data_IF_646758591069
#
_entry.id   IF_646758591069
#
_cell.length_a   1.000
_cell.length_b   1.000
_cell.length_c   1.000
_cell.angle_alpha   90.00
_cell.angle_beta   90.00
_cell.angle_gamma   90.00
#
_symmetry.space_group_name_H-M   'P 1'
#
loop_
_entity.id
_entity.type
_entity.pdbx_description
1 polymer ?
#
# COMPACT_ATOMS: atom_id res chain seq x y z
N UNK A 1 -28.05 -16.99 46.20
CA UNK A 1 -27.45 -16.77 47.42
C UNK A 1 -26.95 -16.12 48.20
N UNK A 2 -28.59 -15.61 48.49
CA UNK A 2 -28.37 -14.20 49.37
C UNK A 2 -28.55 -14.22 51.51
N UNK A 3 -27.65 -14.35 51.80
CA UNK A 3 -27.40 -14.31 53.06
C UNK A 3 -26.99 -13.39 53.57
N UNK A 4 -27.78 -12.26 54.00
CA UNK A 4 -27.63 -11.11 54.79
C UNK A 4 -26.99 -11.60 56.16
N UNK A 5 -25.96 -11.72 56.30
CA UNK A 5 -25.25 -11.52 57.89
C UNK A 5 -25.48 -10.50 58.52
N UNK A 6 -26.64 -9.99 59.09
CA UNK A 6 -26.62 -9.09 59.67
C UNK A 6 -26.44 -9.38 61.56
N UNK A 7 -25.59 -9.36 61.51
CA UNK A 7 -25.21 -9.66 63.49
C UNK A 7 -23.75 -10.25 63.43
N UNK A 8 -23.28 -10.98 62.58
CA UNK A 8 -22.44 -11.49 63.44
C UNK A 8 -21.14 -11.22 63.94
N UNK A 9 -20.72 -11.31 65.44
CA UNK A 9 -19.75 -10.70 65.57
C UNK A 9 -18.36 -10.70 64.37
N UNK A 10 -17.21 -9.38 64.69
CA UNK A 10 -16.27 -9.61 63.53
C UNK A 10 -15.25 -10.45 63.85
N UNK A 11 -15.39 -11.15 63.04
CA UNK A 11 -13.75 -12.25 63.01
C UNK A 11 -12.71 -11.61 61.70
N UNK A 12 -11.96 -11.10 62.53
CA UNK A 12 -10.80 -10.03 61.64
C UNK A 12 -10.18 -11.51 60.51
N UNK A 13 -9.85 -12.63 60.87
CA UNK A 13 -9.48 -13.92 60.12
C UNK A 13 -10.16 -13.85 58.96
N UNK A 14 -11.53 -14.13 59.20
CA UNK A 14 -12.35 -14.22 58.38
C UNK A 14 -12.62 -13.35 57.54
N UNK A 15 -12.69 -11.50 57.84
CA UNK A 15 -12.90 -10.46 57.05
C UNK A 15 -11.55 -10.69 56.38
N UNK A 16 -9.98 -10.73 56.60
CA UNK A 16 -8.57 -10.96 56.24
C UNK A 16 -8.76 -12.13 54.70
N UNK A 17 -9.26 -13.09 55.02
CA UNK A 17 -9.22 -14.29 53.84
C UNK A 17 -10.50 -13.72 53.03
N UNK A 18 -11.44 -13.21 53.61
CA UNK A 18 -12.83 -13.00 52.43
C UNK A 18 -11.71 -11.62 51.58
N UNK A 19 -11.43 -10.36 52.20
CA UNK A 19 -10.71 -9.43 51.38
C UNK A 19 -9.40 -10.33 50.30
N UNK A 20 -8.94 -11.09 51.23
CA UNK A 20 -7.24 -11.77 50.06
C UNK A 20 -8.08 -12.66 48.92
N UNK A 21 -9.54 -13.23 48.96
CA UNK A 21 -9.94 -14.09 47.82
C UNK A 21 -11.01 -12.68 46.87
N UNK A 22 -11.18 -12.02 47.49
CA UNK A 22 -12.24 -10.80 46.41
C UNK A 22 -11.00 -10.12 45.64
N UNK A 23 -9.87 -9.58 46.16
CA UNK A 23 -8.89 -9.44 45.59
C UNK A 23 -8.39 -9.80 44.54
N UNK A 24 -8.36 -11.72 44.68
CA UNK A 24 -8.10 -12.57 43.93
C UNK A 24 -8.21 -12.47 41.96
N UNK A 25 -9.73 -12.79 43.26
CA UNK A 25 -11.11 -12.62 42.10
C UNK A 25 -11.16 -11.66 40.80
N UNK A 26 -11.22 -10.44 42.18
CA UNK A 26 -10.72 -9.04 40.89
C UNK A 26 -9.62 -8.56 40.26
N UNK A 27 -8.86 -8.84 40.55
CA UNK A 27 -7.56 -8.89 40.04
C UNK A 27 -7.10 -9.88 39.00
N UNK A 28 -7.66 -11.56 38.78
CA UNK A 28 -7.99 -12.23 37.78
C UNK A 28 -9.14 -11.57 36.74
N UNK A 29 -9.94 -11.15 36.92
CA UNK A 29 -10.73 -10.78 36.25
C UNK A 29 -10.41 -9.30 35.71
N UNK A 30 -9.49 -8.45 35.40
CA UNK A 30 -8.84 -7.52 34.73
C UNK A 30 -7.73 -7.97 34.19
N UNK A 31 -7.25 -8.77 34.26
CA UNK A 31 -5.96 -9.41 33.73
C UNK A 31 -6.26 -9.05 32.11
N UNK A 32 -6.86 -9.20 31.33
CA UNK A 32 -7.62 -8.72 30.06
C UNK A 32 -7.93 -7.32 30.17
N UNK A 33 -7.51 -6.40 30.79
CA UNK A 33 -8.43 -5.18 30.88
C UNK A 33 -7.11 -4.43 31.44
N UNK A 34 -6.57 -3.30 30.42
CA UNK A 34 -5.44 -2.14 30.94
C UNK A 34 -6.02 -1.79 31.77
N UNK A 35 -5.33 -2.57 32.96
CA UNK A 35 -4.75 -1.69 34.65
C UNK A 35 -4.07 -0.34 34.83
N UNK A 36 -4.91 0.83 35.52
CA UNK A 36 -4.00 2.04 36.11
C UNK A 36 -2.69 1.81 36.89
N UNK A 37 -1.53 2.30 36.46
CA UNK A 37 -0.36 2.24 37.37
C UNK A 37 -0.74 2.56 38.80
N UNK A 38 -1.57 2.81 39.20
CA UNK A 38 -2.56 3.13 40.53
C UNK A 38 -2.66 2.12 41.16
N UNK A 39 -3.67 1.52 40.10
CA UNK A 39 -4.46 -0.58 40.66
C UNK A 39 -3.04 -1.11 40.57
N UNK A 40 -2.12 -1.48 39.90
CA UNK A 40 -1.37 -2.18 39.66
C UNK A 40 -0.11 -2.17 41.02
N UNK A 41 -0.06 -0.77 41.26
CA UNK A 41 0.74 -0.08 42.61
C UNK A 41 0.10 -0.81 43.40
N UNK A 42 -1.21 -0.40 43.80
CA UNK A 42 -2.33 -1.02 44.79
C UNK A 42 -1.97 -2.73 45.48
N UNK A 43 -2.76 -3.39 44.30
CA UNK A 43 -2.08 -4.72 44.10
C UNK A 43 -0.88 -5.55 44.80
N UNK A 44 -0.12 -4.87 44.01
CA UNK A 44 1.52 -5.43 45.10
C UNK A 44 1.83 -4.75 46.26
N UNK A 45 1.20 -3.82 46.55
CA UNK A 45 1.21 -3.15 48.05
C UNK A 45 0.63 -4.24 48.65
N UNK A 46 -0.72 -4.43 48.37
CA UNK A 46 -1.39 -5.64 49.10
C UNK A 46 -0.79 -6.87 49.69
N UNK A 47 0.07 -7.66 48.31
CA UNK A 47 0.65 -8.87 47.74
C UNK A 47 1.77 -8.86 48.92
N UNK A 48 2.52 -7.71 48.78
CA UNK A 48 3.63 -7.17 50.27
C UNK A 48 3.35 -7.53 51.31
N UNK A 49 2.15 -6.81 51.69
CA UNK A 49 1.65 -6.88 53.48
C UNK A 49 0.95 -8.09 53.62
N UNK A 50 0.34 -8.84 52.78
CA UNK A 50 0.26 -10.40 53.00
C UNK A 50 0.44 -11.51 53.12
N UNK A 51 1.71 -10.93 52.79
CA UNK A 51 3.28 -11.70 52.48
C UNK A 51 3.97 -12.11 54.16
N UNK A 52 3.96 -11.00 54.38
CA UNK A 52 4.61 -10.45 55.52
C UNK A 52 3.63 -10.80 56.55
N UNK A 53 1.97 -10.47 56.35
CA UNK A 53 1.49 -11.12 57.32
C UNK A 53 1.81 -12.59 57.94
N UNK A 54 1.93 -13.59 56.61
CA UNK A 54 2.12 -15.03 57.28
C UNK A 54 2.91 -15.08 57.48
N UNK A 55 4.45 -14.50 57.56
CA UNK A 55 5.50 -15.29 57.78
C UNK A 55 5.78 -14.28 59.54
N UNK A 56 5.15 -13.19 60.02
CA UNK A 56 5.56 -12.88 61.04
C UNK A 56 4.86 -13.35 61.96
N UNK A 57 5.44 -13.65 63.44
CA UNK A 57 5.21 -13.83 64.91
C UNK A 57 4.81 -12.94 65.80
N UNK A 58 5.35 -11.14 65.52
CA UNK A 58 5.55 -10.14 66.14
C UNK A 58 4.61 -9.54 66.08
N UNK A 59 3.41 -9.57 67.30
CA UNK A 59 2.35 -8.55 67.60
C UNK A 59 2.69 -7.05 66.46
N UNK A 60 3.64 -6.53 66.83
CA UNK A 60 4.10 -5.06 66.28
C UNK A 60 3.64 -4.87 64.06
N UNK A 61 4.36 -6.21 63.87
CA UNK A 61 4.82 -6.30 62.60
C UNK A 61 3.20 -6.73 61.79
N UNK A 62 2.33 -7.96 62.57
CA UNK A 62 1.20 -8.28 63.11
C UNK A 62 0.31 -6.72 62.34
N UNK A 63 0.35 -5.78 63.04
CA UNK A 63 -0.69 -4.65 63.31
C UNK A 63 -0.37 -3.81 62.04
N UNK A 64 1.08 -3.68 61.87
CA UNK A 64 1.29 -2.78 60.27
C UNK A 64 1.39 -3.73 59.19
N UNK A 65 1.14 -5.08 58.74
CA UNK A 65 1.07 -5.78 57.88
C UNK A 65 -0.70 -5.93 57.66
N UNK A 66 -1.46 -5.94 59.12
CA UNK A 66 -3.17 -6.05 58.33
C UNK A 66 -3.15 -4.26 58.24
N UNK A 67 -2.82 -3.49 58.66
CA UNK A 67 -3.15 -2.32 58.46
C UNK A 67 -2.70 -1.72 56.85
N UNK A 68 -1.61 -2.29 56.51
CA UNK A 68 -1.38 -2.21 55.09
C UNK A 68 -2.35 -2.80 54.19
N UNK A 69 -2.77 -4.24 54.41
CA UNK A 69 -3.22 -4.70 53.32
C UNK A 69 -4.54 -4.18 53.26
N UNK A 70 -5.53 -3.61 55.06
CA UNK A 70 -6.71 -2.84 54.32
C UNK A 70 -6.81 -1.76 53.56
N UNK A 71 -5.44 -0.87 53.77
CA UNK A 71 -5.37 0.40 52.84
C UNK A 71 -5.30 -0.05 51.42
N UNK A 72 -4.33 -1.13 51.23
CA UNK A 72 -3.77 -1.48 49.73
C UNK A 72 -4.99 -1.61 49.00
N UNK A 73 -5.81 -2.89 49.71
CA UNK A 73 -7.08 -3.83 48.94
C UNK A 73 -8.24 -2.32 49.73
N UNK A 74 -8.31 -2.06 49.80
CA UNK A 74 -9.38 -0.28 50.01
C UNK A 74 -9.29 0.38 48.78
N UNK A 75 -8.14 0.54 48.04
CA UNK A 75 -7.59 1.55 47.37
C UNK A 75 -7.49 0.30 45.98
N UNK A 76 -7.41 -0.92 46.04
CA UNK A 76 -7.43 -1.14 44.57
C UNK A 76 -9.01 -1.56 44.09
N UNK A 77 -9.81 -2.01 45.14
CA UNK A 77 -11.40 -2.50 45.56
C UNK A 77 -11.84 -1.18 44.82
N UNK A 78 -11.84 0.15 45.46
CA UNK A 78 -12.41 1.19 44.73
C UNK A 78 -12.10 1.78 43.92
N UNK A 79 -10.97 1.62 43.02
CA UNK A 79 -10.45 2.16 41.81
C UNK A 79 -11.03 0.84 40.92
N UNK A 80 -11.31 -0.38 41.39
CA UNK A 80 -11.85 -1.09 40.38
C UNK A 80 -13.19 -1.10 40.12
N UNK A 81 -14.39 -0.65 41.14
CA UNK A 81 -15.63 -0.18 41.33
C UNK A 81 -15.86 0.91 39.98
N UNK A 82 -14.74 1.42 39.81
CA UNK A 82 -14.51 2.84 38.54
C UNK A 82 -14.18 2.41 37.22
N UNK A 83 -14.17 1.37 37.36
CA UNK A 83 -14.15 0.56 35.57
C UNK A 83 -15.15 -0.15 35.49
N UNK A 84 -15.56 -0.10 34.27
CA UNK A 84 -16.94 -0.53 33.52
C UNK A 84 -17.25 -1.78 33.42
N UNK A 85 -16.58 -2.86 33.44
CA UNK A 85 -15.91 -4.09 33.30
C UNK A 85 -16.67 -5.03 34.53
N UNK A 86 -15.97 -4.01 36.08
CA UNK A 86 -16.44 -4.67 37.32
C UNK A 86 -17.65 -4.16 37.75
N UNK A 87 -18.15 -3.30 37.53
CA UNK A 87 -19.48 -3.44 37.86
C UNK A 87 -20.57 -4.18 37.66
N UNK A 88 -20.40 -4.20 36.23
CA UNK A 88 -21.64 -5.63 36.08
C UNK A 88 -21.74 -6.99 37.10
N UNK A 89 -20.30 -7.53 36.88
CA UNK A 89 -20.20 -9.24 38.19
C UNK A 89 -20.06 -9.12 39.52
N UNK A 90 -19.49 -8.63 39.35
CA UNK A 90 -18.96 -8.37 41.33
C UNK A 90 -19.22 -7.64 42.16
N UNK A 91 -19.92 -6.35 41.78
CA UNK A 91 -19.78 -5.00 42.42
C UNK A 91 -20.46 -5.35 43.91
N UNK A 92 -21.42 -6.37 44.52
CA UNK A 92 -21.53 -6.17 45.26
C UNK A 92 -20.85 -7.61 46.54
N UNK A 93 -20.07 -7.90 45.90
CA UNK A 93 -18.80 -8.34 46.56
C UNK A 93 -17.59 -7.53 46.64
N UNK A 94 -17.68 -6.41 45.96
CA UNK A 94 -16.46 -5.59 45.73
C UNK A 94 -16.90 -4.55 47.15
N UNK A 95 -17.56 -3.98 47.44
CA UNK A 95 -18.32 -3.38 48.34
C UNK A 95 -18.17 -4.19 49.21
N UNK A 96 -18.62 -5.22 49.79
CA UNK A 96 -18.28 -6.20 51.11
C UNK A 96 -17.12 -6.17 50.85
N UNK A 97 -16.05 -6.26 50.58
CA UNK A 97 -14.72 -6.31 50.41
C UNK A 97 -14.48 -4.82 51.24
N UNK A 98 -14.45 -3.84 50.57
CA UNK A 98 -14.27 -2.41 50.83
C UNK A 98 -14.72 -2.57 52.70
N UNK A 99 -16.04 -2.71 52.72
CA UNK A 99 -16.33 -2.51 54.39
C UNK A 99 -15.31 -3.78 54.91
N UNK A 100 -15.31 -5.05 54.80
CA UNK A 100 -14.49 -5.41 55.43
C UNK A 100 -12.60 -5.01 55.74
N UNK A 101 -12.69 -4.72 54.28
CA UNK A 101 -11.15 -4.14 54.75
C UNK A 101 -11.42 -2.86 56.01
N UNK A 102 -12.06 -1.57 55.47
CA UNK A 102 -12.53 -1.04 56.63
C UNK A 102 -12.63 -1.60 58.24
N UNK A 103 -13.28 -2.75 58.79
CA UNK A 103 -13.13 -3.11 59.53
C UNK A 103 -11.84 -3.69 60.05
N UNK A 104 -10.91 -4.19 59.05
CA UNK A 104 -9.80 -4.38 59.05
C UNK A 104 -8.82 -3.57 59.85
N UNK A 105 -9.10 -2.28 58.95
CA UNK A 105 -8.26 -0.89 59.38
C UNK A 105 -8.61 -0.72 60.88
N UNK A 106 -9.60 -0.85 61.32
CA UNK A 106 -9.89 -0.20 62.83
C UNK A 106 -9.79 -1.38 63.58
N UNK A 107 -9.73 -2.68 63.30
CA UNK A 107 -9.07 -3.28 64.24
C UNK A 107 -7.87 -3.46 64.19
N UNK A 108 -6.85 -2.97 63.05
CA UNK A 108 -5.11 -3.06 63.40
C UNK A 108 -4.92 -1.66 64.31
N UNK A 109 -5.89 -1.00 64.51
CA UNK A 109 -5.84 0.30 65.49
C UNK A 109 -6.21 -0.14 66.67
N UNK A 110 -7.51 -0.68 66.65
CA UNK A 110 -7.84 -1.21 68.42
C UNK A 110 -6.60 -2.24 68.84
N UNK A 111 -5.38 -2.66 68.18
CA UNK A 111 -4.93 -3.82 68.56
C UNK A 111 -4.02 -3.71 69.92
N UNK A 112 -4.04 -4.64 70.86
CA UNK A 112 -3.20 -3.67 72.24
C UNK A 112 -1.89 -4.52 71.91
N UNK A 113 -0.74 -3.25 71.32
CA UNK A 113 0.36 -3.56 71.37
C UNK A 113 1.42 -4.00 72.49
N UNK A 114 1.65 -4.58 72.61
CA UNK A 114 1.77 -5.63 73.71
C UNK A 114 3.62 -5.21 74.00
N UNK A 115 3.78 -4.01 74.45
CA UNK A 115 4.91 -3.33 74.55
C UNK A 115 5.94 -4.17 75.56
N UNK A 116 5.53 -4.72 76.30
CA UNK A 116 5.95 -5.35 77.52
C UNK A 116 7.28 -6.73 77.49
N UNK A 117 7.01 -7.32 76.21
CA UNK A 117 7.72 -8.58 75.66
C UNK A 117 9.11 -8.04 75.19
N UNK A 118 9.18 -6.77 74.81
CA UNK A 118 10.58 -6.18 74.13
C UNK A 118 11.71 -5.59 75.08
N UNK A 119 10.95 -5.23 76.41
CA UNK A 119 11.76 -4.32 77.38
C UNK A 119 12.94 -5.02 78.43
N UNK A 120 12.47 -6.45 79.17
CA UNK A 120 12.66 -6.77 79.75
C UNK A 120 13.74 -8.17 79.52
N UNK A 121 15.07 -7.87 78.57
CA UNK A 121 16.31 -8.28 78.96
C UNK A 121 16.79 -7.30 78.83
N UNK A 122 17.42 -6.56 80.23
CA UNK A 122 18.92 -5.70 80.01
C UNK A 122 20.10 -7.19 79.71
N UNK A 123 20.58 -6.62 78.03
CA UNK A 123 21.67 -7.09 77.63
C UNK A 123 22.98 -7.26 78.69
N UNK A 124 23.00 -8.54 78.77
CA UNK A 124 24.61 -9.13 79.04
C UNK A 124 25.50 -8.27 78.39
N UNK A 125 27.05 -7.75 78.64
CA UNK A 125 27.60 -6.45 77.79
C UNK A 125 28.10 -8.08 76.91
N UNK A 126 28.38 -9.10 77.14
CA UNK A 126 28.57 -10.05 75.73
C UNK A 126 27.37 -9.99 74.68
N UNK A 127 26.43 -10.39 74.90
CA UNK A 127 25.49 -9.96 74.22
C UNK A 127 25.11 -8.57 73.21
N UNK A 128 25.40 -7.27 73.55
CA UNK A 128 25.67 -6.28 73.24
C UNK A 128 27.34 -6.02 71.88
N UNK A 129 28.20 -6.73 72.53
CA UNK A 129 29.25 -6.62 71.89
C UNK A 129 29.22 -7.84 70.34
N UNK A 130 27.92 -9.16 70.98
CA UNK A 130 27.96 -9.76 69.40
C UNK A 130 27.11 -8.87 68.79
N UNK A 131 26.17 -8.56 68.87
CA UNK A 131 25.23 -7.60 68.20
C UNK A 131 26.31 -6.39 67.79
N UNK A 132 27.01 -6.07 68.00
CA UNK A 132 27.94 -4.81 67.23
C UNK A 132 28.85 -5.59 66.61
N UNK A 133 29.30 -6.84 66.48
CA UNK A 133 29.96 -7.22 65.89
C UNK A 133 28.84 -7.97 64.69
N UNK A 134 27.95 -8.50 64.93
CA UNK A 134 26.95 -8.33 63.75
C UNK A 134 26.69 -7.39 63.06
N UNK A 135 26.08 -6.27 63.36
CA UNK A 135 26.31 -5.08 63.20
C UNK A 135 26.95 -4.60 62.33
N UNK A 136 28.26 -5.11 62.94
CA UNK A 136 29.52 -4.40 61.83
C UNK A 136 29.83 -5.08 60.48
N UNK A 137 29.53 -6.67 61.01
CA UNK A 137 29.69 -7.48 59.94
C UNK A 137 28.79 -7.46 58.44
N UNK A 138 27.17 -7.22 59.21
CA UNK A 138 26.33 -6.86 58.08
C UNK A 138 26.31 -5.65 57.17
N UNK A 139 27.05 -4.57 58.08
CA UNK A 139 27.43 -2.79 57.35
C UNK A 139 28.47 -3.41 56.50
N UNK A 140 29.97 -3.82 56.91
CA UNK A 140 30.55 -4.39 56.21
C UNK A 140 30.67 -5.26 54.41
N UNK A 141 28.91 -6.26 54.75
CA UNK A 141 28.63 -6.79 53.52
C UNK A 141 27.84 -6.13 52.67
N UNK A 142 26.98 -4.71 53.20
CA UNK A 142 26.35 -3.95 52.77
C UNK A 142 27.06 -3.00 51.90
N UNK A 143 28.28 -2.60 52.68
CA UNK A 143 29.08 -1.72 51.98
C UNK A 143 29.59 -2.53 50.55
N UNK A 144 29.76 -3.76 50.32
CA UNK A 144 30.35 -4.52 50.11
C UNK A 144 29.82 -5.46 48.45
N UNK A 145 28.29 -5.13 49.11
CA UNK A 145 26.99 -4.95 48.02
C UNK A 145 27.12 -3.73 47.28
N UNK A 146 26.68 -3.00 48.00
CA UNK A 146 27.03 -1.49 47.29
C UNK A 146 28.05 -0.78 46.35
N UNK A 147 29.10 -1.46 46.91
CA UNK A 147 29.74 -1.06 45.70
C UNK A 147 30.44 -2.00 44.45
N UNK A 148 29.80 -3.41 45.15
CA UNK A 148 29.52 -4.30 43.50
C UNK A 148 28.19 -3.62 42.93
N UNK A 149 27.49 -3.25 43.41
CA UNK A 149 26.26 -2.71 42.62
C UNK A 149 26.44 -1.87 42.09
N UNK A 150 27.21 -0.97 42.92
CA UNK A 150 27.75 0.67 41.94
C UNK A 150 28.48 0.55 40.98
N UNK A 151 29.47 -0.99 40.94
CA UNK A 151 30.13 -1.28 39.93
C UNK A 151 29.57 -1.56 38.19
N UNK A 152 28.47 -2.30 38.91
CA UNK A 152 27.63 -3.12 38.16
C UNK A 152 27.03 -1.55 37.66
N UNK A 153 26.46 -1.09 38.20
CA UNK A 153 25.84 0.34 37.44
C UNK A 153 26.27 0.93 36.35
N UNK A 154 27.84 1.45 37.01
CA UNK A 154 28.74 1.82 36.05
C UNK A 154 28.76 1.23 34.65
N UNK A 155 29.19 -0.15 34.83
CA UNK A 155 29.43 -0.88 33.89
C UNK A 155 28.30 -1.26 32.59
N UNK A 156 27.08 -1.25 33.42
CA UNK A 156 25.95 -1.12 32.34
C UNK A 156 25.82 0.45 31.95
N UNK A 157 25.54 1.16 32.38
CA UNK A 157 25.94 2.76 31.70
C UNK A 157 26.66 2.56 30.81
N UNK A 158 27.89 2.23 30.98
CA UNK A 158 29.02 2.57 29.61
C UNK A 158 28.78 1.64 28.52
N UNK A 159 27.87 0.24 29.15
CA UNK A 159 28.04 -0.60 27.72
C UNK A 159 26.52 -0.28 27.21
N UNK A 160 25.38 0.50 27.55
CA UNK A 160 24.28 1.28 27.17
C UNK A 160 24.97 2.45 26.11
N UNK A 161 25.45 3.12 26.92
CA UNK A 161 26.17 3.72 26.11
C UNK A 161 26.84 3.65 25.02
N UNK A 162 28.25 2.76 24.51
CA UNK A 162 28.70 1.77 23.52
C UNK A 162 27.70 1.14 22.76
N UNK A 163 26.42 0.32 23.40
CA UNK A 163 25.43 0.39 22.37
C UNK A 163 24.60 1.12 21.64
N UNK A 164 24.26 2.25 22.42
CA UNK A 164 23.41 3.92 22.02
C UNK A 164 24.14 3.88 20.61
N UNK A 165 25.61 4.08 20.66
CA UNK A 165 25.95 4.70 19.72
C UNK A 165 27.08 3.43 18.28
N UNK A 166 26.95 2.66 18.85
CA UNK A 166 26.74 2.13 18.13
C UNK A 166 25.66 1.15 17.26
N UNK A 167 24.45 1.75 17.61
CA UNK A 167 22.92 1.36 16.81
C UNK A 167 23.06 3.23 16.12
N UNK A 168 23.37 4.22 16.67
CA UNK A 168 23.73 5.43 16.13
C UNK A 168 24.23 5.32 14.46
N UNK A 169 25.51 4.69 15.01
CA UNK A 169 26.52 4.70 13.58
C UNK A 169 25.97 3.73 12.57
N UNK A 170 24.81 2.49 13.26
CA UNK A 170 24.38 1.64 12.16
C UNK A 170 23.41 2.05 11.27
N UNK A 171 22.62 3.31 12.49
CA UNK A 171 21.77 4.03 11.82
C UNK A 171 21.81 5.14 10.63
N UNK A 172 22.87 5.71 10.53
CA UNK A 172 23.61 6.08 9.71
C UNK A 172 23.86 5.92 8.44
N UNK A 173 25.18 4.79 8.67
CA UNK A 173 24.91 3.75 7.91
C UNK A 173 23.84 3.05 6.84
N UNK A 174 22.96 2.70 7.44
CA UNK A 174 21.27 2.33 6.97
C UNK A 174 20.84 3.26 6.07
N UNK A 175 21.03 4.61 6.68
CA UNK A 175 20.71 5.89 6.24
C UNK A 175 21.14 6.32 5.12
N UNK A 176 22.71 6.10 4.69
CA UNK A 176 23.44 6.72 3.43
C UNK A 176 23.32 5.10 2.35
N UNK A 177 23.24 4.42 2.70
CA UNK A 177 23.07 3.23 2.10
C UNK A 177 21.79 2.88 1.19
N UNK A 178 20.37 3.39 1.84
CA UNK A 178 18.85 3.83 1.52
C UNK A 178 18.97 5.04 0.87
N UNK A 179 19.67 5.83 1.02
CA UNK A 179 19.69 7.45 0.69
C UNK A 179 20.88 7.18 -0.85
N UNK A 180 21.85 6.45 -1.18
CA UNK A 180 22.07 6.42 -2.47
C UNK A 180 21.15 5.02 -3.15
N UNK A 181 20.87 3.73 -2.22
CA UNK A 181 19.90 3.03 -2.91
C UNK A 181 18.62 3.46 -3.96
N UNK A 182 18.53 4.62 -2.70
CA UNK A 182 16.81 5.18 -3.60
C UNK A 182 17.41 6.32 -4.67
N UNK A 183 18.38 6.71 -4.78
CA UNK A 183 19.44 7.36 -5.50
C UNK A 183 19.58 7.01 -6.90
N UNK A 184 19.87 5.35 -7.07
CA UNK A 184 20.40 4.62 -7.82
C UNK A 184 18.83 4.48 -8.39
N UNK A 185 17.85 3.71 -8.00
CA UNK A 185 16.67 3.90 -8.33
C UNK A 185 16.09 4.81 -9.58
N UNK A 186 15.97 5.81 -8.58
CA UNK A 186 15.78 7.05 -9.21
C UNK A 186 16.31 7.28 -10.79
N UNK A 187 17.15 7.55 -10.73
CA UNK A 187 18.28 7.84 -12.03
C UNK A 187 17.99 6.24 -12.99
N UNK A 188 18.30 5.22 -12.69
CA UNK A 188 17.74 4.04 -13.38
C UNK A 188 16.44 3.83 -14.19
N UNK A 189 15.70 4.80 -13.16
CA UNK A 189 14.32 4.66 -13.56
C UNK A 189 13.95 5.75 -14.49
N UNK A 190 15.21 7.22 -14.55
CA UNK A 190 14.95 8.20 -15.62
C UNK A 190 15.45 8.07 -16.25
N UNK A 191 16.84 7.01 -16.70
CA UNK A 191 17.47 6.25 -17.55
C UNK A 191 16.39 5.16 -18.62
N UNK A 192 15.59 4.30 -17.83
CA UNK A 192 14.83 3.27 -18.76
C UNK A 192 13.41 4.08 -19.25
N UNK A 193 13.17 5.29 -18.53
CA UNK A 193 12.27 5.93 -19.22
C UNK A 193 12.40 6.55 -20.69
N UNK A 194 13.76 7.32 -20.06
CA UNK A 194 14.35 7.66 -21.55
C UNK A 194 14.74 6.78 -23.17
N UNK A 195 15.17 5.83 -22.44
CA UNK A 195 15.36 4.78 -23.53
C UNK A 195 14.45 4.15 -24.34
N UNK A 196 13.22 3.71 -23.38
CA UNK A 196 12.28 3.93 -23.73
C UNK A 196 11.46 4.91 -24.54
N UNK A 197 11.38 6.16 -23.90
CA UNK A 197 10.87 7.06 -24.92
C UNK A 197 11.77 7.45 -26.36
N UNK A 198 12.70 7.25 -26.62
CA UNK A 198 13.25 7.44 -27.72
C UNK A 198 13.43 6.08 -28.29
N UNK A 199 13.59 4.84 -27.92
CA UNK A 199 13.23 3.77 -28.96
C UNK A 199 11.55 3.87 -29.48
N UNK A 200 10.96 4.33 -28.65
CA UNK A 200 8.92 4.20 -29.03
C UNK A 200 9.22 5.14 -29.97
N UNK A 201 9.57 6.73 -30.07
CA UNK A 201 9.22 7.34 -30.84
C UNK A 201 9.73 7.16 -31.74
N UNK A 202 11.22 6.02 -32.46
CA UNK A 202 11.62 5.92 -33.67
C UNK A 202 10.84 4.86 -34.17
N UNK A 203 10.24 3.93 -33.23
CA UNK A 203 9.65 2.58 -34.24
C UNK A 203 8.39 3.25 -34.21
N UNK A 204 7.50 4.06 -33.85
CA UNK A 204 6.99 4.40 -34.53
C UNK A 204 6.66 5.14 -35.75
N UNK A 205 7.96 6.29 -36.21
CA UNK A 205 7.77 6.72 -36.52
C UNK A 205 8.60 5.82 -38.24
N UNK A 206 9.44 4.82 -37.62
CA UNK A 206 9.62 3.48 -38.36
C UNK A 206 8.71 2.91 -39.33
N UNK A 207 7.25 2.84 -38.32
CA UNK A 207 6.01 1.82 -38.84
C UNK A 207 5.42 2.94 -39.79
N UNK A 208 5.19 4.07 -39.74
CA UNK A 208 4.53 4.94 -40.75
C UNK A 208 5.51 5.27 -41.78
N UNK A 209 7.28 4.78 -41.59
CA UNK A 209 7.98 5.17 -42.72
C UNK A 209 7.45 4.05 -43.50
N UNK A 210 7.55 2.78 -43.05
CA UNK A 210 7.69 1.81 -44.02
C UNK A 210 6.08 0.96 -44.29
N UNK A 211 5.16 1.87 -43.64
CA UNK A 211 3.75 1.96 -44.14
C UNK A 211 3.58 2.56 -45.53
N UNK A 212 3.84 3.74 -45.28
CA UNK A 212 4.28 4.59 -46.81
C UNK A 212 4.56 3.87 -47.83
N UNK A 213 5.99 3.41 -47.90
CA UNK A 213 6.71 2.26 -48.38
C UNK A 213 5.87 1.25 -49.04
N UNK A 214 5.15 0.95 -48.48
CA UNK A 214 3.79 -0.27 -48.65
C UNK A 214 2.97 0.30 -49.63
N UNK A 215 2.44 1.47 -49.37
CA UNK A 215 1.85 1.88 -50.08
C UNK A 215 2.24 2.72 -51.16
N UNK A 216 3.35 2.58 -51.60
CA UNK A 216 3.74 3.78 -52.76
C UNK A 216 4.16 2.61 -53.34
N UNK A 217 4.28 0.92 -53.06
CA UNK A 217 4.78 0.15 -53.98
C UNK A 217 3.51 -0.86 -54.35
N UNK A 218 2.14 -0.65 -53.92
CA UNK A 218 1.12 -0.78 -53.76
C UNK A 218 0.57 -0.16 -55.14
N UNK A 219 0.88 0.92 -55.16
CA UNK A 219 -0.25 2.28 -56.11
C UNK A 219 1.07 1.53 -57.72
N UNK A 220 2.22 1.82 -57.43
CA UNK A 220 3.35 1.49 -58.60
C UNK A 220 2.85 -0.04 -58.86
N UNK A 221 2.49 -0.43 -58.44
CA UNK A 221 1.64 -1.99 -59.05
C UNK A 221 0.74 -2.10 -59.74
N UNK A 222 -0.02 -1.58 -58.72
CA UNK A 222 -1.48 -1.37 -59.65
C UNK A 222 -1.73 -0.17 -60.77
N UNK A 223 -0.35 0.79 -60.96
CA UNK A 223 -0.48 1.46 -62.21
C UNK A 223 0.24 0.80 -63.47
N UNK A 224 1.08 -0.65 -62.81
CA UNK A 224 1.79 -1.06 -63.98
C UNK A 224 0.24 -2.11 -64.61
N UNK A 225 -0.28 -2.74 -63.35
CA UNK A 225 -1.01 -3.49 -64.14
C UNK A 225 -2.37 -2.61 -64.83
N UNK A 226 -2.65 -1.54 -64.27
CA UNK A 226 -3.62 -0.95 -65.12
C UNK A 226 -3.08 -0.26 -66.62
N UNK A 227 -1.95 0.01 -66.50
CA UNK A 227 -0.84 0.33 -68.05
C UNK A 227 -1.04 -1.05 -69.27
N UNK A 228 -0.97 -1.97 -68.59
CA UNK A 228 -1.10 -3.65 -69.21
C UNK A 228 -3.06 -3.69 -69.81
N UNK A 229 -3.56 -3.63 -69.39
CA UNK A 229 -4.90 -3.27 -69.50
C UNK A 229 -5.05 -2.30 -70.48
N UNK A 230 -4.72 -0.57 -70.65
CA UNK A 230 -4.39 -0.10 -71.34
C UNK A 230 -4.26 -0.44 -73.13
N UNK A 231 -3.58 -0.53 -72.68
CA UNK A 231 -2.23 -1.34 -73.64
C UNK A 231 -2.96 -2.45 -74.57
N UNK A 232 -3.51 -3.39 -73.89
CA UNK A 232 -4.26 -4.37 -74.38
C UNK A 232 -5.43 -4.22 -74.72
N UNK A 233 -6.21 -3.14 -74.43
CA UNK A 233 -7.32 -2.37 -75.62
C UNK A 233 -6.81 -2.25 -76.55
N UNK A 234 -6.22 -1.21 -76.46
CA UNK A 234 -4.93 -0.16 -77.75
C UNK A 234 -5.25 -1.36 -78.76
N UNK A 235 -4.57 -2.24 -78.58
CA UNK A 235 -3.85 -4.07 -79.15
C UNK A 235 -4.89 -4.35 -79.89
N UNK A 236 -5.92 -4.46 -79.26
CA UNK A 236 -6.99 -4.96 -79.97
C UNK A 236 -7.86 -3.60 -80.99
N UNK A 237 -7.58 -2.79 -80.62
CA UNK A 237 -8.05 -1.26 -81.50
C UNK A 237 -6.99 -1.39 -83.03
N UNK A 238 -5.94 -1.48 -82.42
CA UNK A 238 -4.95 -1.65 -83.60
C UNK A 238 -5.09 -2.56 -84.69
N UNK A 239 -5.21 -3.63 -84.01
CA UNK A 239 -5.57 -5.11 -85.01
C UNK A 239 -6.38 -5.35 -85.69
N UNK A 240 -7.57 -4.52 -85.16
CA UNK A 240 -9.00 -4.76 -86.05
C UNK A 240 -8.45 -3.44 -87.06
N UNK A 241 -7.96 -2.89 -86.85
CA UNK A 241 -7.29 -1.29 -87.90
C UNK A 241 -6.46 -2.08 -88.94
N UNK A 242 -5.62 -2.89 -88.38
CA UNK A 242 -4.47 -3.59 -89.60
C UNK A 242 -5.27 -4.53 -90.31
N UNK A 243 -6.22 -5.20 -89.52
CA UNK A 243 -6.96 -6.50 -90.47
C UNK A 243 -7.85 -5.99 -91.53
N UNK A 244 -8.47 -4.74 -91.38
CA UNK A 244 -9.44 -3.93 -92.57
C UNK A 244 -8.74 -3.72 -93.62
N UNK A 245 -7.22 -3.96 -93.83
CA UNK A 245 -6.34 -3.95 -95.10
C UNK A 245 -6.63 -5.06 -95.77
N UNK A 246 -7.14 -6.25 -95.69
CA UNK A 246 -6.71 -7.50 -95.85
C UNK A 246 -8.55 -8.33 -96.34
N UNK A 247 -9.22 -8.10 -95.95
CA UNK A 247 -10.49 -8.82 -96.25
C UNK A 247 -11.74 -8.44 -95.88
N UNK A 248 -12.86 -8.42 -96.28
CA UNK A 248 -13.83 -8.05 -95.91
C UNK A 248 -14.36 -7.49 -94.36
N UNK A 249 -14.68 -6.12 -93.92
CA UNK A 249 -15.20 -6.22 -93.03
C UNK A 249 -16.86 -6.41 -92.72
N UNK A 250 -17.18 -7.49 -91.89
CA UNK A 250 -18.09 -7.32 -90.92
C UNK A 250 -18.26 -6.47 -89.74
N UNK A 251 -19.56 -5.57 -90.05
CA UNK A 251 -19.85 -4.96 -88.81
C UNK A 251 -20.32 -5.55 -87.54
N UNK A 252 -20.50 -6.78 -87.55
CA UNK A 252 -20.29 -7.87 -86.17
C UNK A 252 -19.29 -8.21 -85.74
N UNK A 253 -18.30 -8.21 -86.56
CA UNK A 253 -17.04 -8.56 -85.65
C UNK A 253 -16.65 -7.08 -85.12
N UNK A 254 -16.43 -6.34 -86.12
CA UNK A 254 -16.28 -4.74 -85.35
C UNK A 254 -16.71 -4.63 -84.25
N UNK A 255 -18.39 -4.80 -84.02
CA UNK A 255 -18.95 -4.31 -83.09
C UNK A 255 -18.20 -5.19 -81.70
N UNK A 256 -18.19 -6.44 -81.74
CA UNK A 256 -17.49 -7.78 -80.87
C UNK A 256 -16.21 -7.20 -80.39
N UNK A 257 -15.31 -6.28 -80.81
CA UNK A 257 -13.80 -6.22 -80.74
C UNK A 257 -13.99 -5.19 -79.65
N UNK A 258 -14.79 -3.78 -80.48
CA UNK A 258 -15.48 -2.89 -79.76
C UNK A 258 -15.92 -3.05 -78.15
N UNK A 259 -16.85 -3.61 -77.63
CA UNK A 259 -16.99 -4.36 -76.76
C UNK A 259 -16.13 -5.09 -75.99
N UNK A 260 -15.25 -5.87 -76.07
CA UNK A 260 -13.87 -6.40 -76.18
C UNK A 260 -12.92 -5.00 -75.36
N UNK A 261 -12.57 -4.04 -76.09
CA UNK A 261 -11.85 -3.20 -75.92
C UNK A 261 -12.64 -2.46 -74.40
N UNK A 262 -13.91 -2.09 -74.35
CA UNK A 262 -14.47 -1.38 -73.33
C UNK A 262 -14.24 -2.16 -71.89
N UNK A 263 -14.86 -3.89 -72.07
CA UNK A 263 -14.23 -5.00 -71.13
C UNK A 263 -13.20 -4.82 -70.23
N UNK A 264 -12.27 -4.47 -71.19
CA UNK A 264 -10.66 -4.32 -70.50
C UNK A 264 -10.32 -2.45 -69.97
N UNK A 265 -11.27 -1.66 -70.46
CA UNK A 265 -11.07 -0.18 -69.72
C UNK A 265 -11.74 -0.26 -68.42
N UNK A 266 -12.52 -0.89 -68.33
CA UNK A 266 -13.45 -0.76 -66.74
C UNK A 266 -12.28 -1.55 -65.79
N UNK A 267 -11.33 -2.90 -65.32
CA UNK A 267 -11.01 -3.05 -65.07
C UNK A 267 -9.54 -1.94 -64.89
N UNK A 268 -9.21 -1.29 -65.98
CA UNK A 268 -8.00 -0.53 -66.07
C UNK A 268 -7.75 0.94 -65.34
N UNK A 269 -9.11 1.30 -65.79
CA UNK A 269 -9.72 2.53 -64.87
C UNK A 269 -10.23 2.31 -63.32
N UNK A 270 -10.75 1.26 -62.63
CA UNK A 270 -10.38 1.17 -61.61
C UNK A 270 -9.28 0.85 -60.98
N UNK A 271 -8.37 0.21 -61.31
CA UNK A 271 -6.83 -0.04 -61.31
C UNK A 271 -5.90 1.33 -61.19
N UNK A 272 -6.61 2.27 -61.97
CA UNK A 272 -6.02 3.31 -61.89
C UNK A 272 -6.23 4.39 -60.66
N UNK A 273 -7.63 4.35 -60.22
CA UNK A 273 -8.33 5.11 -59.74
C UNK A 273 -7.61 4.48 -57.64
N UNK A 274 -7.85 3.21 -57.72
CA UNK A 274 -6.67 2.61 -56.54
C UNK A 274 -5.47 2.78 -56.23
N UNK A 275 -4.47 2.94 -57.91
CA UNK A 275 -3.52 3.51 -57.26
C UNK A 275 -3.29 5.12 -57.07
N UNK A 276 -4.00 5.89 -57.66
CA UNK A 276 -4.41 7.36 -56.67
C UNK A 276 -4.56 7.37 -55.32
N UNK A 277 -5.54 6.31 -55.04
CA UNK A 277 -6.20 6.33 -53.62
C UNK A 277 -4.83 5.91 -52.46
N UNK A 278 -4.00 4.99 -53.37
CA UNK A 278 -2.53 4.42 -52.51
C UNK A 278 -1.86 5.59 -52.06
N UNK A 279 -1.55 6.25 -53.34
CA UNK A 279 -0.78 7.58 -53.48
C UNK A 279 -1.09 8.34 -52.58
N UNK A 280 -2.58 9.13 -52.60
CA UNK A 280 -2.86 9.81 -51.22
C UNK A 280 -2.72 9.32 -49.89
N UNK A 281 -2.69 7.93 -49.56
CA UNK A 281 -2.50 6.87 -48.47
C UNK A 281 -1.03 7.24 -48.42
N UNK A 282 -0.19 7.40 -49.15
CA UNK A 282 1.09 7.03 -49.04
C UNK A 282 1.76 8.87 -48.73
N UNK A 283 1.57 9.82 -49.44
CA UNK A 283 1.58 11.16 -49.01
C UNK A 283 1.35 11.37 -47.61
N UNK A 284 -0.15 10.64 -46.94
CA UNK A 284 -0.31 11.39 -45.62
C UNK A 284 0.44 10.32 -44.65
N UNK A 285 0.65 9.06 -44.79
CA UNK A 285 1.60 8.44 -43.67
C UNK A 285 3.07 9.02 -44.15
N UNK A 286 3.59 9.42 -45.19
CA UNK A 286 5.19 10.31 -45.44
C UNK A 286 4.99 11.58 -44.76
N UNK A 287 3.51 12.43 -44.93
CA UNK A 287 3.70 13.71 -43.77
C UNK A 287 3.91 12.92 -42.56
N UNK A 288 2.90 12.29 -42.11
CA UNK A 288 3.45 11.80 -40.78
C UNK A 288 4.62 11.56 -39.98
N UNK A 289 5.41 10.93 -40.66
CA UNK A 289 6.65 10.25 -40.29
C UNK A 289 7.46 11.30 -40.33
N UNK A 290 7.51 12.20 -41.38
CA UNK A 290 8.25 13.73 -41.67
C UNK A 290 7.81 14.44 -40.36
N UNK A 291 6.66 14.54 -40.14
CA UNK A 291 6.65 15.43 -38.76
C UNK A 291 6.94 14.66 -37.31
N UNK A 292 6.48 13.66 -37.49
CA UNK A 292 6.90 12.69 -35.90
C UNK A 292 8.57 12.78 -35.94
N UNK A 293 9.94 12.97 -36.88
CA UNK A 293 11.04 12.87 -37.06
C UNK A 293 11.21 14.32 -36.80
N UNK A 294 10.71 15.48 -37.37
CA UNK A 294 11.09 16.51 -37.32
C UNK A 294 10.85 17.27 -36.18
N UNK A 295 9.47 16.90 -35.23
CA UNK A 295 9.26 17.41 -34.21
C UNK A 295 9.65 16.95 -33.17
N UNK A 296 10.45 15.50 -33.01
CA UNK A 296 11.43 15.19 -31.78
C UNK A 296 12.19 16.14 -31.31
N UNK A 297 13.19 16.45 -31.93
CA UNK A 297 14.48 17.74 -31.82
C UNK A 297 13.37 18.77 -31.41
N UNK A 298 12.70 19.62 -31.81
CA UNK A 298 11.88 20.87 -31.16
C UNK A 298 11.14 20.21 -30.00
N UNK A 299 10.57 19.53 -29.72
CA UNK A 299 10.11 18.83 -28.32
C UNK A 299 11.19 18.98 -27.38
N UNK A 300 12.32 17.58 -27.62
CA UNK A 300 13.63 17.99 -27.08
C UNK A 300 13.95 19.20 -26.43
N UNK A 301 13.51 20.18 -26.81
CA UNK A 301 14.20 21.70 -26.85
C UNK A 301 13.32 22.43 -25.78
N UNK A 302 12.62 22.20 -25.32
CA UNK A 302 11.40 22.37 -24.18
C UNK A 302 11.57 22.66 -23.15
N UNK A 303 10.61 23.18 -22.08
CA UNK A 303 10.91 23.23 -20.78
C UNK A 303 10.26 21.62 -20.84
N UNK A 304 10.47 21.01 -19.55
CA UNK A 304 9.82 19.37 -19.06
C UNK A 304 8.64 19.12 -19.35
N UNK A 305 7.72 20.40 -17.98
CA UNK A 305 6.27 20.55 -18.06
C UNK A 305 5.83 20.54 -19.38
N UNK A 306 6.25 21.38 -20.48
CA UNK A 306 5.31 21.61 -21.92
C UNK A 306 5.92 20.00 -22.79
N UNK A 307 7.09 19.16 -22.95
CA UNK A 307 7.30 18.19 -23.24
C UNK A 307 5.83 17.70 -23.02
N UNK A 308 5.66 17.14 -21.66
CA UNK A 308 5.18 16.15 -21.13
C UNK A 308 3.50 16.39 -21.99
N UNK A 309 2.98 17.67 -21.88
CA UNK A 309 1.99 18.58 -22.16
C UNK A 309 1.51 18.13 -23.75
N UNK A 310 2.35 18.16 -24.62
CA UNK A 310 3.04 17.51 -26.02
C UNK A 310 2.93 16.70 -26.55
N UNK A 311 3.50 15.88 -25.56
CA UNK A 311 3.32 14.24 -25.92
C UNK A 311 2.47 13.99 -25.85
N UNK A 312 1.47 14.13 -24.85
CA UNK A 312 0.03 13.39 -24.41
C UNK A 312 -0.59 13.97 -25.60
N UNK A 313 -1.36 15.47 -26.28
CA UNK A 313 -1.88 15.71 -26.92
C UNK A 313 -1.56 14.81 -28.49
N UNK A 314 0.31 15.32 -28.99
CA UNK A 314 0.02 13.92 -29.73
C UNK A 314 -0.04 12.43 -29.78
N UNK A 315 -0.39 12.18 -28.91
CA UNK A 315 -0.43 10.81 -28.56
C UNK A 315 -2.33 10.94 -28.64
N UNK A 316 -2.88 11.63 -27.84
CA UNK A 316 -4.50 11.40 -28.35
C UNK A 316 -4.78 11.59 -29.93
N UNK A 317 -4.11 12.62 -30.46
CA UNK A 317 -4.34 13.40 -31.78
C UNK A 317 -3.71 11.90 -32.68
N UNK A 318 -2.93 11.60 -32.98
CA UNK A 318 -1.85 9.91 -33.44
C UNK A 318 -3.08 8.69 -32.94
N UNK A 319 -3.57 8.49 -32.59
CA UNK A 319 -3.67 7.23 -31.94
C UNK A 319 -5.59 7.06 -32.07
N UNK A 320 -6.19 8.44 -31.93
CA UNK A 320 -7.82 9.08 -31.69
C UNK A 320 -7.93 8.93 -34.11
N UNK A 321 -7.20 9.69 -34.26
CA UNK A 321 -7.18 9.75 -35.58
C UNK A 321 -7.48 8.50 -36.49
N UNK A 322 -6.48 7.48 -36.14
CA UNK A 322 -6.29 6.29 -36.98
C UNK A 322 -7.96 5.21 -36.78
N UNK A 323 -7.86 5.27 -35.28
CA UNK A 323 -9.52 4.58 -35.48
C UNK A 323 -10.46 5.18 -36.46
N UNK A 324 -10.85 5.81 -36.55
CA UNK A 324 -11.88 6.71 -36.85
C UNK A 324 -11.41 6.40 -38.94
N UNK A 325 -10.56 6.71 -39.21
CA UNK A 325 -9.78 6.41 -40.47
C UNK A 325 -10.61 4.92 -41.44
N UNK A 326 -10.87 3.68 -40.37
CA UNK A 326 -11.32 2.20 -41.25
C UNK A 326 -12.54 2.30 -40.62
N UNK A 327 -13.43 3.70 -40.42
CA UNK A 327 -14.78 2.97 -40.16
C UNK A 327 -15.68 3.45 -40.81
N UNK A 328 -15.42 4.91 -41.83
CA UNK A 328 -16.02 5.29 -42.85
C UNK A 328 -15.62 6.28 -43.82
N UNK A 329 -16.15 6.65 -44.89
CA UNK A 329 -15.83 6.89 -46.01
C UNK A 329 -15.42 7.18 -47.04
N UNK A 330 -16.00 6.67 -48.37
CA UNK A 330 -16.47 6.97 -49.67
C UNK A 330 -15.44 6.45 -50.52
N UNK A 331 -15.63 5.73 -51.59
CA UNK A 331 -15.02 5.40 -53.01
C UNK A 331 -15.14 4.16 -54.05
N UNK A 332 -15.65 3.35 -53.29
CA UNK A 332 -16.97 2.12 -53.53
C UNK A 332 -17.81 2.94 -54.81
N UNK A 333 -17.64 3.25 -56.23
CA UNK A 333 -18.62 3.31 -56.86
C UNK A 333 -19.69 2.59 -57.03
N UNK A 334 -20.74 3.13 -56.14
CA UNK A 334 -21.99 2.46 -56.12
C UNK A 334 -22.67 2.34 -57.19
N UNK A 335 -22.03 1.57 -57.54
CA UNK A 335 -23.02 0.85 -59.11
C UNK A 335 -24.19 1.35 -59.38
N UNK A 336 -24.79 1.02 -58.17
CA UNK A 336 -26.54 1.73 -57.94
C UNK A 336 -26.93 3.14 -58.47
N UNK A 337 -25.90 4.08 -58.07
CA UNK A 337 -26.15 5.38 -58.52
C UNK A 337 -25.78 5.89 -59.52
N UNK A 338 -24.77 4.78 -59.99
CA UNK A 338 -24.29 5.15 -61.29
C UNK A 338 -25.32 4.47 -62.88
N UNK A 339 -26.30 4.06 -62.20
CA UNK A 339 -27.41 3.07 -63.28
C UNK A 339 -28.27 4.15 -62.18
N UNK A 340 -28.92 4.73 -61.05
CA UNK A 340 -29.86 5.41 -61.03
C UNK A 340 -29.68 6.62 -61.63
N UNK A 341 -28.44 7.19 -61.99
CA UNK A 341 -28.17 8.84 -62.74
C UNK A 341 -28.71 8.32 -63.87
N UNK A 342 -28.16 6.94 -64.62
CA UNK A 342 -28.38 6.53 -66.07
C UNK A 342 -29.97 6.23 -66.33
N UNK A 343 -30.67 5.99 -65.47
CA UNK A 343 -32.19 6.06 -66.01
C UNK A 343 -32.69 6.95 -65.72
N UNK A 344 -32.47 8.19 -64.81
CA UNK A 344 -33.12 9.44 -64.51
C UNK A 344 -32.66 10.39 -65.85
N UNK A 345 -31.24 9.90 -66.56
CA UNK A 345 -31.23 10.97 -68.14
C UNK A 345 -31.77 10.03 -69.19
N UNK A 346 -32.18 8.62 -68.90
CA UNK A 346 -33.33 8.02 -69.98
C UNK A 346 -34.55 8.69 -70.17
N UNK A 347 -35.04 8.74 -68.84
CA UNK A 347 -36.23 9.02 -68.49
C UNK A 347 -36.54 10.57 -68.89
N UNK A 348 -35.61 11.40 -68.64
CA UNK A 348 -35.60 12.43 -69.38
C UNK A 348 -35.21 13.11 -71.17
N UNK A 349 -35.03 12.02 -71.85
CA UNK A 349 -34.86 11.39 -72.87
C UNK A 349 -36.34 11.21 -73.51
N UNK A 350 -37.05 10.69 -72.93
CA UNK A 350 -37.76 10.20 -73.16
C UNK A 350 -39.33 11.38 -73.33
N UNK A 351 -39.01 12.09 -72.93
CA UNK A 351 -39.88 13.31 -72.43
C UNK A 351 -39.69 13.89 -73.48
#
# INVERSE_FOLDING_TARGET
MEDTIEGSEFDPMQALSYVSMVMRVVANDLKSVAVSPEMANAYGGFSNHYENYENTTNDLELSTSISGIAAHASTFLKNALKSPDTVGRNESIIRQAIEHAGKLADFARSMPINLAESIQSEPSPSAEETRRSELDRKNTELEQRLTTVSGSTTQLEERVAALTNEVKAELERAREEYGRGKARVDEETRNYADLLSHRAGEAINSDYADSARKELQSANSMRRVSLVFMVAAIAVLAITWLDHSAAVLTWEATTLRFLVALAFSVPAGYLARESARHRDQYHTYLRTALNLKSLAPYISSLPLEQQHLLKTEMAQRLFVINTQASAGDLGVINVHELLALLIKQLQELRK
#
